data_IF_493183200804
#
_entry.id   IF_493183200804
#
_cell.length_a   1.000
_cell.length_b   1.000
_cell.length_c   1.000
_cell.angle_alpha   90.00
_cell.angle_beta   90.00
_cell.angle_gamma   90.00
#
_symmetry.space_group_name_H-M   'P 1'
#
loop_
_entity.id
_entity.type
_entity.pdbx_description
1 polymer ?
#
# COMPACT_ATOMS: atom_id res chain seq x y z
N UNK A 1 -23.32 1.84 -6.19
CA UNK A 1 -23.07 0.11 -5.78
C UNK A 1 -22.32 -0.60 -6.77
N UNK A 2 -22.30 -0.13 -8.74
CA UNK A 2 -21.54 -1.00 -8.89
C UNK A 2 -19.20 -0.65 -8.76
N UNK A 3 -19.34 0.82 -8.34
CA UNK A 3 -17.67 1.40 -8.19
C UNK A 3 -17.13 0.41 -7.59
N UNK A 4 -17.55 0.18 -6.23
CA UNK A 4 -17.08 -0.64 -5.18
C UNK A 4 -16.86 -2.64 -5.75
N UNK A 5 -18.00 -2.84 -6.56
CA UNK A 5 -17.61 -4.12 -6.81
C UNK A 5 -16.55 -3.88 -8.04
N UNK A 6 -16.80 -3.57 -8.53
CA UNK A 6 -15.84 -3.60 -9.97
C UNK A 6 -13.94 -3.18 -9.26
N UNK A 7 -13.97 -2.37 -8.29
CA UNK A 7 -12.53 -2.29 -7.60
C UNK A 7 -12.46 -3.36 -7.05
N UNK A 8 -13.34 -4.04 -6.32
CA UNK A 8 -13.10 -5.73 -5.62
C UNK A 8 -12.68 -6.54 -6.51
N UNK A 9 -13.30 -6.73 -7.60
CA UNK A 9 -13.13 -7.44 -9.22
C UNK A 9 -11.68 -7.25 -9.62
N UNK A 10 -10.65 -5.92 -9.72
CA UNK A 10 -9.83 -5.57 -10.09
C UNK A 10 -8.68 -5.83 -9.08
N UNK A 11 -8.96 -6.01 -8.23
CA UNK A 11 -8.26 -6.17 -6.87
C UNK A 11 -8.10 -7.69 -6.53
N UNK A 12 -9.13 -8.29 -6.58
CA UNK A 12 -8.85 -9.89 -6.64
C UNK A 12 -8.05 -10.33 -7.92
N UNK A 13 -8.65 -10.05 -8.89
CA UNK A 13 -8.04 -10.41 -10.11
C UNK A 13 -6.27 -9.74 -10.26
N UNK A 14 -5.50 -8.95 -9.27
CA UNK A 14 -4.29 -8.88 -9.25
C UNK A 14 -3.87 -9.71 -8.38
N UNK A 15 -4.29 -9.95 -6.71
CA UNK A 15 -4.20 -10.82 -6.32
C UNK A 15 -3.59 -12.51 -6.57
N UNK A 16 -4.75 -12.74 -7.75
CA UNK A 16 -4.55 -14.37 -8.35
C UNK A 16 -3.48 -14.53 -9.38
N UNK A 17 -3.25 -13.15 -10.16
CA UNK A 17 -2.00 -13.19 -11.33
C UNK A 17 -0.38 -13.13 -10.68
N UNK A 18 -0.58 -12.53 -9.35
CA UNK A 18 0.71 -12.52 -8.43
C UNK A 18 1.85 -13.96 -8.69
N UNK A 19 2.92 -13.51 -8.94
CA UNK A 19 3.49 -15.02 -8.94
C UNK A 19 4.89 -14.26 -7.80
N UNK A 20 5.19 -15.36 -7.08
CA UNK A 20 5.77 -15.20 -5.70
C UNK A 20 7.63 -15.42 -6.08
N UNK A 21 8.25 -15.05 -5.95
CA UNK A 21 9.40 -14.77 -6.27
C UNK A 21 9.95 -15.84 -4.90
N UNK A 22 10.81 -17.02 -5.49
CA UNK A 22 10.97 -17.52 -5.01
C UNK A 22 12.97 -18.07 -4.45
N UNK A 23 13.77 -17.06 -5.32
CA UNK A 23 14.70 -17.24 -5.29
C UNK A 23 15.36 -16.50 -4.11
N UNK A 24 16.24 -17.00 -3.85
CA UNK A 24 17.46 -15.97 -2.71
C UNK A 24 17.69 -14.85 -2.83
N UNK A 25 17.50 -13.94 -2.45
CA UNK A 25 17.62 -12.13 -2.78
C UNK A 25 19.29 -12.08 -2.33
N UNK A 26 19.87 -11.24 -3.20
CA UNK A 26 21.55 -11.12 -3.32
C UNK A 26 21.52 -9.42 -2.51
N UNK A 27 20.61 -8.70 -2.44
CA UNK A 27 20.44 -7.48 -1.80
C UNK A 27 19.17 -7.18 -1.08
N UNK A 28 19.70 -6.83 0.32
CA UNK A 28 18.67 -6.17 1.05
C UNK A 28 17.96 -4.98 1.69
N UNK A 29 17.62 -4.54 1.18
CA UNK A 29 17.08 -2.48 1.21
C UNK A 29 16.15 -3.34 2.25
N UNK A 30 16.60 -2.17 3.08
CA UNK A 30 15.43 -1.70 4.58
C UNK A 30 15.06 -0.39 4.90
N UNK A 31 13.83 -0.05 4.65
CA UNK A 31 13.15 1.57 5.30
C UNK A 31 13.02 1.40 6.51
N UNK A 32 13.42 2.09 7.06
CA UNK A 32 13.21 2.34 8.65
C UNK A 32 12.32 3.30 8.62
N UNK A 33 10.92 3.71 8.85
CA UNK A 33 10.41 4.80 9.71
C UNK A 33 10.32 4.98 10.87
N UNK A 34 11.14 5.66 11.51
CA UNK A 34 10.89 6.35 12.75
C UNK A 34 9.46 6.99 13.14
N UNK A 35 8.87 6.95 14.19
CA UNK A 35 7.38 7.39 14.26
C UNK A 35 6.35 6.92 13.81
N UNK A 36 6.34 5.80 12.68
CA UNK A 36 5.27 5.45 11.76
C UNK A 36 4.42 4.36 11.69
N UNK A 37 3.69 5.22 12.84
CA UNK A 37 2.36 4.70 13.36
C UNK A 37 1.53 4.10 12.09
N UNK A 38 0.61 2.80 12.04
CA UNK A 38 -0.36 3.03 11.76
C UNK A 38 -1.41 4.76 11.43
N UNK A 39 -1.42 5.60 11.95
CA UNK A 39 -2.31 6.54 12.12
C UNK A 39 -1.55 8.16 11.52
N UNK A 40 0.25 7.82 12.04
CA UNK A 40 0.71 8.51 10.68
C UNK A 40 0.47 8.29 9.15
N UNK A 41 0.54 6.54 9.09
CA UNK A 41 0.60 6.30 7.57
C UNK A 41 -0.73 7.00 7.24
N UNK A 42 -1.59 7.25 7.75
CA UNK A 42 -3.20 7.86 7.05
C UNK A 42 -3.40 9.51 6.99
N UNK A 43 -2.57 10.03 8.17
CA UNK A 43 -2.27 11.14 8.17
C UNK A 43 -1.42 11.54 6.94
N UNK A 44 0.03 11.09 6.80
CA UNK A 44 0.38 11.28 5.38
C UNK A 44 0.03 11.34 4.18
N UNK A 45 -1.17 10.29 3.95
CA UNK A 45 -1.57 10.13 2.78
C UNK A 45 -2.51 10.87 2.66
N UNK A 46 -3.46 11.24 3.86
CA UNK A 46 -4.21 12.64 3.92
C UNK A 46 -3.85 13.92 3.15
N UNK A 47 -2.67 14.38 3.93
CA UNK A 47 -1.54 15.16 3.61
C UNK A 47 -1.37 14.92 2.09
N UNK A 48 -0.68 13.84 1.47
CA UNK A 48 -0.33 13.72 -0.06
C UNK A 48 -1.11 14.29 -0.72
N UNK A 49 -2.59 13.48 -0.55
CA UNK A 49 -4.07 13.84 -1.22
C UNK A 49 -4.21 15.57 -1.48
N UNK A 50 -4.12 15.71 0.26
CA UNK A 50 -4.60 17.59 -0.01
C UNK A 50 -3.38 18.69 -0.87
N UNK A 51 -1.83 18.28 -1.23
CA UNK A 51 -0.96 18.93 -1.94
C UNK A 51 -1.83 18.24 -3.59
N UNK A 52 -1.96 17.00 -3.68
CA UNK A 52 -2.76 16.91 -5.35
C UNK A 52 -3.75 17.20 -5.29
N UNK A 53 -4.47 18.41 -4.50
CA UNK A 53 -5.41 19.03 -4.76
C UNK A 53 -7.08 17.73 -4.58
N UNK A 54 -6.81 16.84 -4.14
CA UNK A 54 -7.83 15.55 -3.22
C UNK A 54 -8.38 15.42 -1.99
N UNK A 55 -9.13 14.27 -1.29
CA UNK A 55 -9.45 13.82 -0.48
C UNK A 55 -8.02 13.15 0.23
N UNK A 56 -7.22 12.58 -0.26
CA UNK A 56 -6.19 11.98 -0.18
C UNK A 56 -6.94 10.33 0.16
N UNK A 57 -8.00 10.14 0.60
CA UNK A 57 -8.26 8.72 1.17
C UNK A 57 -8.33 7.89 0.13
N UNK A 58 -8.52 7.94 -1.17
CA UNK A 58 -8.31 7.54 -2.21
C UNK A 58 -7.01 7.07 -2.73
N UNK A 59 -5.92 7.44 -2.01
CA UNK A 59 -4.32 7.54 -2.23
C UNK A 59 -4.16 6.62 -2.11
N UNK A 60 -2.61 6.10 -2.21
CA UNK A 60 -1.85 4.75 -1.91
C UNK A 60 -0.39 5.70 -1.88
N UNK A 61 0.30 5.45 -0.59
CA UNK A 61 1.53 5.97 -0.38
C UNK A 61 2.49 4.64 -1.24
N UNK A 62 4.06 5.28 -1.08
CA UNK A 62 4.23 3.85 -2.11
C UNK A 62 4.92 2.55 -0.88
N UNK A 63 4.82 2.54 0.01
CA UNK A 63 4.87 1.48 1.12
C UNK A 63 3.92 0.51 0.92
N UNK A 64 2.38 1.23 0.64
CA UNK A 64 1.54 0.76 0.82
C UNK A 64 1.05 -0.43 -0.79
N UNK A 65 1.62 0.04 -1.50
CA UNK A 65 2.21 -1.09 -3.08
C UNK A 65 2.65 -2.12 -2.78
N UNK A 66 3.38 -2.57 -2.01
CA UNK A 66 4.19 -3.43 -1.50
C UNK A 66 3.39 -4.84 -1.44
N UNK A 67 4.03 -5.96 -1.73
CA UNK A 67 2.94 -7.17 -1.89
C UNK A 67 2.46 -7.83 -1.03
N UNK A 68 3.36 -7.58 0.14
CA UNK A 68 2.95 -8.33 1.57
C UNK A 68 3.32 -7.36 2.69
N UNK A 69 2.37 -7.54 3.81
CA UNK A 69 2.26 -6.60 5.07
C UNK A 69 2.18 -7.72 6.17
N UNK A 70 2.75 -7.46 7.28
CA UNK A 70 2.37 -7.73 8.84
C UNK A 70 2.95 -6.48 9.55
N UNK A 71 2.22 -7.24 10.92
CA UNK A 71 2.14 -6.52 12.14
C UNK A 71 3.90 -6.69 13.15
N UNK A 72 4.03 -5.48 13.77
CA UNK A 72 5.37 -6.16 14.48
C UNK A 72 4.84 -5.48 15.72
N UNK A 73 5.61 -6.34 16.90
CA UNK A 73 5.19 -6.38 18.26
C UNK A 73 6.24 -5.64 19.03
#
# INVERSE_FOLDING_TARGET
>A
SHYWADQAAKSLESQLKKRFNENVAKNVIFYLGDGMSVPTLMAARAYQGQLDGKSGEEGQLFWEKFPFSGFSK
#
